data_IF_595802372588
#
_entry.id   IF_595802372588
#
_cell.length_a   1.000
_cell.length_b   1.000
_cell.length_c   1.000
_cell.angle_alpha   90.00
_cell.angle_beta   90.00
_cell.angle_gamma   90.00
#
_symmetry.space_group_name_H-M   'P 1'
#
loop_
_entity.id
_entity.type
_entity.pdbx_description
1 polymer ?
#
# COMPACT_ATOMS: atom_id res chain seq x y z
N UNK A 1 -20.18 27.21 8.52
CA UNK A 1 -19.08 26.32 8.34
C UNK A 1 -19.24 25.29 7.93
N UNK A 2 -18.84 25.30 6.79
CA UNK A 2 -19.47 23.42 5.62
C UNK A 2 -17.92 23.23 5.63
N UNK A 3 -18.09 21.83 5.89
CA UNK A 3 -17.16 20.71 6.49
C UNK A 3 -16.28 19.95 4.84
N UNK A 4 -17.33 20.75 4.22
CA UNK A 4 -16.67 20.74 2.89
C UNK A 4 -15.50 20.75 1.81
N UNK A 5 -14.74 21.69 2.80
CA UNK A 5 -13.21 21.94 2.75
C UNK A 5 -12.38 21.25 3.63
N UNK A 6 -12.72 19.98 4.53
CA UNK A 6 -11.81 19.35 5.99
C UNK A 6 -11.63 18.02 4.62
N UNK A 7 -9.74 18.24 4.06
CA UNK A 7 -9.42 17.36 3.39
C UNK A 7 -10.26 16.64 1.98
N UNK A 8 -10.28 17.35 1.24
CA UNK A 8 -11.14 17.03 -0.15
C UNK A 8 -9.77 17.16 -0.92
N UNK A 9 -9.09 15.81 -0.60
CA UNK A 9 -8.07 15.32 -2.15
C UNK A 9 -8.72 14.94 -3.09
N UNK A 10 -9.83 14.49 -3.44
CA UNK A 10 -10.66 14.45 -4.62
C UNK A 10 -9.88 14.17 -5.68
N UNK A 11 -8.77 15.16 -5.95
CA UNK A 11 -8.28 15.35 -7.49
C UNK A 11 -6.93 14.83 -7.35
N UNK A 12 -6.15 14.25 -6.22
CA UNK A 12 -5.03 13.87 -6.08
C UNK A 12 -4.89 12.65 -7.48
N UNK A 13 -4.20 12.83 -8.50
CA UNK A 13 -3.35 11.87 -9.70
C UNK A 13 -2.86 10.88 -8.80
N UNK A 14 -3.75 9.92 -8.91
CA UNK A 14 -2.62 8.70 -8.21
C UNK A 14 -1.27 8.60 -9.53
N UNK A 15 -0.29 8.96 -8.95
CA UNK A 15 0.81 8.52 -10.14
C UNK A 15 0.70 7.18 -11.00
N UNK A 16 1.45 7.22 -11.86
CA UNK A 16 0.59 6.58 -12.97
C UNK A 16 1.47 4.96 -12.26
N UNK A 17 1.06 3.73 -12.30
CA UNK A 17 1.52 2.58 -12.16
C UNK A 17 2.44 2.29 -12.81
N UNK A 18 4.00 2.56 -11.91
CA UNK A 18 5.29 2.09 -13.07
C UNK A 18 5.30 1.02 -13.87
N UNK A 19 6.02 0.97 -14.77
CA UNK A 19 5.99 0.12 -16.26
C UNK A 19 7.32 -0.77 -15.42
N UNK A 20 7.73 -0.66 -14.04
CA UNK A 20 8.69 -1.73 -13.54
C UNK A 20 8.58 -3.24 -13.58
N UNK A 21 10.34 -3.74 -13.58
CA UNK A 21 10.22 -5.10 -13.62
C UNK A 21 9.28 -5.56 -12.90
N UNK A 22 8.16 -6.75 -13.09
CA UNK A 22 7.15 -7.53 -12.53
C UNK A 22 7.14 -7.15 -11.10
N UNK A 23 6.66 -6.66 -10.37
CA UNK A 23 6.27 -6.17 -8.96
C UNK A 23 6.18 -7.40 -8.42
N UNK A 24 6.48 -7.76 -7.10
CA UNK A 24 6.11 -8.92 -6.18
C UNK A 24 4.55 -8.91 -5.98
N UNK A 25 4.29 -10.14 -6.13
CA UNK A 25 2.44 -10.29 -5.74
C UNK A 25 2.30 -10.17 -4.28
N UNK A 26 1.63 -9.20 -3.89
CA UNK A 26 1.22 -9.61 -2.22
C UNK A 26 0.62 -11.04 -1.86
N UNK A 27 1.23 -11.87 -0.76
CA UNK A 27 0.79 -12.86 0.01
C UNK A 27 -0.10 -12.62 -0.12
N UNK A 28 -1.09 -11.97 0.39
CA UNK A 28 -2.23 -11.59 1.59
C UNK A 28 -3.61 -11.21 0.26
N UNK A 29 -3.31 -9.96 0.05
CA UNK A 29 -4.08 -9.24 -1.40
C UNK A 29 -4.17 -9.62 -3.07
N UNK A 30 -3.11 -9.85 -3.41
CA UNK A 30 -2.60 -10.44 -4.55
C UNK A 30 -2.35 -9.39 -5.20
N UNK A 31 -2.17 -7.94 -4.78
CA UNK A 31 -1.96 -6.72 -5.82
C UNK A 31 -0.84 -6.85 -5.75
N UNK A 32 -0.12 -6.02 -6.80
CA UNK A 32 1.51 -5.67 -6.75
C UNK A 32 1.74 -4.93 -6.04
N UNK A 33 2.93 -5.64 -4.97
CA UNK A 33 3.79 -4.08 -4.34
C UNK A 33 4.36 -3.27 -5.48
N UNK A 34 5.21 -2.25 -4.47
CA UNK A 34 5.86 -1.38 -4.60
C UNK A 34 7.41 -2.14 -4.84
N UNK A 35 7.76 -3.13 -4.87
CA UNK A 35 8.91 -3.85 -4.64
C UNK A 35 9.02 -5.06 -6.09
N UNK A 36 9.83 -4.82 -7.06
CA UNK A 36 10.34 -5.84 -7.54
C UNK A 36 10.52 -7.16 -7.04
N UNK A 37 10.05 -8.22 -8.05
CA UNK A 37 10.01 -9.38 -7.80
C UNK A 37 11.69 -9.77 -7.67
N UNK A 38 12.61 -9.24 -7.41
CA UNK A 38 13.81 -9.42 -7.71
C UNK A 38 14.74 -9.29 -6.12
N UNK A 39 13.27 -8.45 -5.43
CA UNK A 39 13.66 -8.20 -3.46
C UNK A 39 12.97 -9.22 -2.66
N UNK A 40 14.55 -10.01 -2.38
CA UNK A 40 14.05 -11.05 -1.25
C UNK A 40 13.74 -10.79 -0.12
N UNK A 41 12.61 -11.07 0.36
CA UNK A 41 12.49 -10.61 2.02
C UNK A 41 11.41 -10.81 2.36
N UNK A 42 10.04 -9.86 1.68
CA UNK A 42 9.41 -9.65 2.10
C UNK A 42 8.19 -9.29 0.59
N UNK A 43 7.08 -10.72 0.85
CA UNK A 43 5.88 -10.16 0.05
C UNK A 43 4.89 -9.70 -0.10
N UNK A 44 4.89 -8.69 1.26
CA UNK A 44 3.74 -8.31 1.74
C UNK A 44 3.61 -6.32 1.02
N UNK A 45 2.16 -5.82 0.46
CA UNK A 45 2.23 -4.79 0.14
C UNK A 45 2.47 -3.73 1.19
N UNK A 46 2.63 -2.44 1.17
CA UNK A 46 3.04 -1.51 2.34
C UNK A 46 1.08 -0.98 2.98
N UNK A 47 0.64 -1.57 2.24
CA UNK A 47 -0.94 -1.76 3.27
C UNK A 47 -1.18 -2.41 4.50
N UNK A 48 -0.69 -3.81 3.85
CA UNK A 48 -0.88 -4.91 4.57
C UNK A 48 0.19 -4.94 5.64
N UNK A 49 1.49 -4.42 5.36
CA UNK A 49 2.39 -4.71 6.26
C UNK A 49 1.97 -3.64 7.60
N UNK A 50 1.81 -1.96 7.16
CA UNK A 50 1.27 -1.82 8.02
C UNK A 50 0.15 -2.26 9.33
N UNK A 51 -1.12 -3.03 8.38
CA UNK A 51 -2.03 -4.15 9.16
C UNK A 51 -1.38 -4.79 9.75
N UNK A 52 -0.23 -5.74 9.67
CA UNK A 52 0.20 -6.38 10.87
C UNK A 52 0.71 -6.13 11.76
N UNK A 53 2.13 -4.63 11.47
CA UNK A 53 2.23 -4.15 12.43
C UNK A 53 1.23 -3.26 13.81
N UNK A 54 0.31 -2.80 12.86
CA UNK A 54 -0.90 -2.40 13.96
C UNK A 54 -1.57 -3.46 14.50
N UNK A 55 -2.17 -4.80 13.74
CA UNK A 55 -2.77 -5.53 15.06
C UNK A 55 -1.69 -5.99 15.96
N UNK A 56 -0.25 -6.43 15.86
CA UNK A 56 0.88 -6.72 16.40
C UNK A 56 0.70 -5.68 17.57
N UNK A 57 1.03 -3.99 17.60
CA UNK A 57 0.83 -3.35 18.68
C UNK A 57 -0.12 -3.08 19.28
N UNK A 58 -1.82 -3.14 18.64
CA UNK A 58 -2.97 -2.88 19.54
C UNK A 58 -4.02 -4.18 19.84
N UNK A 59 -2.83 -5.42 19.82
CA UNK A 59 -3.48 -6.89 20.48
C UNK A 59 -3.87 -7.40 21.78
N UNK A 60 -3.00 -6.41 22.48
CA UNK A 60 -2.91 -6.27 24.13
C UNK A 60 -4.34 -6.74 24.83
#
# INVERSE_FOLDING_TARGET
MSDEDYCTIAETVKPAKADGPPYAECVLCREPTEYPESYKGLTLCPVCEWQEAQRTACSG
#
